data_IF_231851227142
#
_entry.id   IF_231851227142
#
_cell.length_a   1.000
_cell.length_b   1.000
_cell.length_c   1.000
_cell.angle_alpha   90.00
_cell.angle_beta   90.00
_cell.angle_gamma   90.00
#
_symmetry.space_group_name_H-M   'P 1'
#
loop_
_entity.id
_entity.type
_entity.pdbx_description
1 polymer ?
#
# COMPACT_ATOMS: atom_id res chain seq x y z
N UNK A 1 26.43 -6.33 -10.73
CA UNK A 1 26.21 -6.53 -9.11
C UNK A 1 25.24 -7.97 -8.85
N UNK A 2 25.40 -9.00 -8.41
CA UNK A 2 25.00 -9.88 -8.44
C UNK A 2 23.63 -9.86 -6.82
N UNK A 3 22.20 -10.54 -6.78
CA UNK A 3 21.61 -10.33 -5.87
C UNK A 3 20.97 -11.29 -5.76
N UNK A 4 20.58 -11.73 -4.30
CA UNK A 4 19.80 -13.55 -4.56
C UNK A 4 18.25 -12.79 -4.89
N UNK A 5 18.17 -11.73 -4.71
CA UNK A 5 16.43 -11.22 -5.36
C UNK A 5 16.36 -9.53 -6.06
N UNK A 6 16.10 -9.99 -6.95
CA UNK A 6 16.26 -8.06 -7.99
C UNK A 6 14.23 -8.04 -7.71
N UNK A 7 14.05 -7.16 -7.20
CA UNK A 7 12.70 -6.26 -7.30
C UNK A 7 12.18 -5.30 -8.54
N UNK A 8 11.28 -5.31 -8.92
CA UNK A 8 11.40 -4.22 -10.12
C UNK A 8 10.13 -3.32 -9.58
N UNK A 9 10.96 -1.80 -9.35
CA UNK A 9 9.28 -1.34 -8.78
C UNK A 9 10.10 -0.93 -7.39
N UNK A 10 10.10 0.82 -7.32
CA UNK A 10 10.62 1.42 -5.87
C UNK A 10 9.25 2.10 -5.57
N UNK A 11 8.03 1.49 -5.84
CA UNK A 11 6.80 1.71 -4.77
C UNK A 11 6.81 1.13 -3.68
N UNK A 12 5.91 1.45 -3.17
CA UNK A 12 5.71 0.87 -1.48
C UNK A 12 5.88 -0.42 -0.84
N UNK A 13 5.10 -1.47 -2.55
CA UNK A 13 5.46 -2.92 -2.60
C UNK A 13 6.95 -3.18 -2.67
N UNK A 14 7.26 -2.88 -3.38
CA UNK A 14 8.62 -2.95 -3.59
C UNK A 14 9.59 -2.47 -2.64
N UNK A 15 9.57 -1.49 -1.73
CA UNK A 15 9.97 -0.89 -0.89
C UNK A 15 10.07 -1.45 0.48
N UNK A 16 8.52 -2.03 0.68
CA UNK A 16 7.93 -2.98 1.66
C UNK A 16 8.77 -4.83 1.80
N UNK A 17 8.81 -4.99 0.57
CA UNK A 17 9.59 -6.49 0.09
C UNK A 17 10.75 -6.46 0.50
N UNK A 18 12.16 -5.37 -0.10
CA UNK A 18 13.16 -5.45 0.02
C UNK A 18 13.64 -5.13 1.57
N UNK A 19 12.36 -4.35 2.63
CA UNK A 19 13.12 -4.45 3.68
C UNK A 19 12.36 -5.70 4.42
N UNK A 20 11.73 -6.30 4.17
CA UNK A 20 11.44 -7.43 5.21
C UNK A 20 12.47 -8.51 4.58
N UNK A 21 12.85 -8.67 2.92
CA UNK A 21 13.76 -9.53 2.80
C UNK A 21 14.98 -9.68 3.43
N UNK A 22 15.73 -7.91 3.54
CA UNK A 22 16.66 -7.97 3.78
C UNK A 22 16.70 -7.82 5.73
N UNK A 23 15.65 -7.60 5.85
CA UNK A 23 15.69 -8.07 7.35
C UNK A 23 15.89 -9.62 7.80
N UNK A 24 15.82 -10.55 6.53
CA UNK A 24 15.91 -11.66 6.71
C UNK A 24 17.12 -11.75 6.35
N UNK A 25 18.08 -11.12 5.97
CA UNK A 25 19.66 -11.80 5.59
C UNK A 25 19.76 -11.68 4.10
N UNK A 26 18.58 -11.49 3.37
CA UNK A 26 19.08 -12.04 1.71
C UNK A 26 19.25 -10.69 1.16
N UNK A 27 20.03 -10.76 0.41
CA UNK A 27 20.52 -9.55 -0.32
C UNK A 27 19.92 -9.21 -1.80
N UNK A 28 19.46 -8.27 -1.87
CA UNK A 28 18.20 -7.91 -2.15
C UNK A 28 18.47 -6.81 -3.14
N UNK A 29 18.06 -6.49 -4.48
CA UNK A 29 18.85 -5.13 -5.73
C UNK A 29 17.53 -4.94 -5.97
N UNK A 30 16.93 -3.63 -5.90
CA UNK A 30 15.49 -3.03 -6.49
C UNK A 30 16.11 -1.99 -7.34
N UNK A 31 15.33 -2.27 -8.75
CA UNK A 31 15.17 -1.54 -9.97
C UNK A 31 14.41 -0.27 -10.11
N UNK A 32 14.50 0.78 -10.04
CA UNK A 32 13.61 1.59 -10.40
C UNK A 32 13.71 2.25 -11.86
N UNK A 33 12.40 2.77 -12.16
CA UNK A 33 12.58 3.27 -13.78
C UNK A 33 12.52 4.44 -13.42
N UNK A 34 11.90 5.21 -12.75
CA UNK A 34 11.97 6.64 -12.05
C UNK A 34 13.62 6.84 -11.59
N UNK A 35 13.44 8.64 -12.10
CA UNK A 35 15.11 9.18 -11.29
C UNK A 35 14.72 8.96 -9.63
N UNK A 36 13.26 8.99 -9.22
CA UNK A 36 13.50 8.84 -7.60
C UNK A 36 12.82 7.89 -6.65
N UNK A 37 12.78 7.08 -6.13
CA UNK A 37 12.05 6.10 -5.05
C UNK A 37 10.58 6.87 -4.88
N UNK A 38 9.53 5.92 -5.27
CA UNK A 38 8.56 5.99 -4.60
C UNK A 38 7.57 7.22 -5.41
N UNK A 39 7.76 7.73 -6.63
CA UNK A 39 7.52 8.67 -7.81
C UNK A 39 5.93 8.14 -8.29
N UNK A 40 5.76 7.57 -8.12
CA UNK A 40 4.19 6.82 -8.99
C UNK A 40 2.87 6.95 -7.83
N UNK A 41 1.91 6.26 -7.70
CA UNK A 41 0.80 5.89 -7.47
C UNK A 41 1.32 6.02 -5.66
N UNK A 42 2.37 5.39 -5.21
CA UNK A 42 2.43 5.44 -4.12
C UNK A 42 2.93 6.24 -2.57
N UNK A 43 2.86 7.74 -3.64
CA UNK A 43 3.26 8.68 -2.42
C UNK A 43 2.34 9.22 -3.35
N UNK A 44 1.23 9.39 -4.17
CA UNK A 44 0.39 10.37 -4.75
C UNK A 44 -1.36 10.07 -4.14
N UNK A 45 -1.38 9.71 -3.43
CA UNK A 45 -2.52 9.06 -2.91
C UNK A 45 -2.89 9.83 -1.72
N UNK A 46 -4.12 9.73 -1.27
CA UNK A 46 -4.98 10.05 -0.28
C UNK A 46 -4.62 9.96 1.18
N UNK A 47 -3.47 8.37 1.21
CA UNK A 47 -3.29 7.54 2.08
C UNK A 47 -4.38 6.65 2.78
N UNK A 48 -5.44 6.51 2.73
CA UNK A 48 -6.52 5.79 3.52
C UNK A 48 -6.37 4.33 3.81
N UNK A 49 -5.89 4.28 5.18
CA UNK A 49 -5.42 2.99 5.59
C UNK A 49 -7.12 2.07 6.04
N UNK A 50 -7.43 1.57 5.11
CA UNK A 50 -8.95 1.17 5.08
C UNK A 50 -9.15 -0.33 5.01
N UNK A 51 -9.89 -0.46 6.25
CA UNK A 51 -11.12 -2.21 5.87
C UNK A 51 -11.61 -1.95 5.39
N UNK A 52 -12.72 -1.29 5.52
CA UNK A 52 -14.45 -0.49 4.74
C UNK A 52 -13.98 -0.59 3.61
N UNK A 53 -15.79 -1.41 2.66
CA UNK A 53 -15.38 -1.41 1.40
C UNK A 53 -13.87 -1.66 0.68
N UNK A 54 -13.43 -3.14 0.97
CA UNK A 54 -12.88 -4.34 0.55
C UNK A 54 -13.48 -5.11 -0.05
N UNK A 55 -12.77 -5.46 -0.67
CA UNK A 55 -13.29 -6.96 -1.05
C UNK A 55 -13.29 -8.10 0.03
N UNK A 56 -14.14 -8.92 0.30
CA UNK A 56 -13.66 -9.80 1.58
C UNK A 56 -12.61 -10.84 1.04
N UNK A 57 -12.03 -10.87 0.02
CA UNK A 57 -10.77 -11.85 -0.30
C UNK A 57 -9.83 -11.45 0.58
N UNK A 58 -9.63 -9.84 0.43
CA UNK A 58 -8.94 -8.91 0.99
C UNK A 58 -8.03 -8.94 2.40
N UNK A 59 -10.03 -8.72 2.87
CA UNK A 59 -9.62 -8.33 3.92
C UNK A 59 -8.98 -9.36 5.88
N UNK A 60 -8.63 -10.34 5.31
CA UNK A 60 -7.94 -10.94 6.60
C UNK A 60 -6.40 -10.45 6.72
N UNK A 61 -5.94 -9.94 5.33
CA UNK A 61 -4.72 -9.12 5.51
C UNK A 61 -4.33 -8.17 5.85
N UNK A 62 -5.85 -7.32 5.18
CA UNK A 62 -6.04 -5.98 5.40
C UNK A 62 -6.04 -5.56 7.02
N UNK A 63 -7.22 -6.58 7.64
CA UNK A 63 -7.25 -6.68 8.99
C UNK A 63 -6.10 -7.09 9.74
N UNK A 64 -5.15 -7.94 9.75
CA UNK A 64 -4.03 -8.14 10.55
C UNK A 64 -2.73 -6.79 10.54
N UNK A 65 -3.12 -6.47 9.36
CA UNK A 65 -1.92 -5.41 9.04
C UNK A 65 -2.76 -3.93 9.83
N UNK A 66 -4.05 -3.69 10.16
CA UNK A 66 -4.59 -2.56 10.82
C UNK A 66 -4.00 -3.07 11.75
N UNK A 67 -4.45 -4.36 12.69
CA UNK A 67 -4.12 -4.17 13.93
C UNK A 67 -3.07 -4.44 14.25
N UNK A 68 -1.72 -4.87 13.52
CA UNK A 68 -0.94 -5.54 13.77
C UNK A 68 0.84 -5.04 13.31
N UNK A 69 0.44 -4.09 12.14
CA UNK A 69 1.63 -3.73 11.59
C UNK A 69 1.52 -1.54 11.74
N UNK A 70 0.08 -1.40 11.11
CA UNK A 70 0.27 0.04 11.22
C UNK A 70 0.29 0.66 12.80
N UNK A 71 -0.16 0.30 13.53
CA UNK A 71 0.61 1.00 15.25
C UNK A 71 1.58 1.29 15.30
N UNK A 72 2.57 0.33 15.11
CA UNK A 72 4.18 0.21 15.33
C UNK A 72 4.56 0.34 14.17
N UNK A 73 4.22 0.82 13.32
CA UNK A 73 5.65 1.03 11.77
C UNK A 73 6.19 2.45 11.89
N UNK A 74 5.61 3.51 12.79
CA UNK A 74 6.65 4.52 12.85
C UNK A 74 8.04 4.04 13.47
N UNK A 75 7.49 3.41 14.65
CA UNK A 75 9.01 2.36 15.54
C UNK A 75 9.85 1.30 14.15
N UNK A 76 9.20 0.58 13.90
CA UNK A 76 9.63 -0.68 12.73
C UNK A 76 10.40 -0.04 12.06
N UNK A 77 10.36 1.17 11.44
CA UNK A 77 10.67 1.76 9.96
C UNK A 77 11.78 3.47 10.56
N UNK A 78 11.45 3.70 11.82
CA UNK A 78 12.70 4.85 12.58
C UNK A 78 11.79 6.06 11.42
N UNK A 79 10.56 6.17 11.31
CA UNK A 79 10.28 7.27 10.70
C UNK A 79 8.59 7.31 11.14
N UNK A 80 8.57 8.25 11.22
CA UNK A 80 6.87 9.13 11.78
C UNK A 80 5.90 9.11 10.28
N UNK A 81 5.22 7.80 10.40
CA UNK A 81 4.42 7.89 8.98
C UNK A 81 2.58 8.09 9.41
N UNK A 82 2.89 8.87 10.37
CA UNK A 82 1.49 9.79 10.46
C UNK A 82 0.22 8.85 10.19
N UNK A 83 0.88 7.98 11.12
CA UNK A 83 -0.79 7.13 11.05
C UNK A 83 -1.85 7.28 12.24
N UNK A 84 -2.81 7.55 12.09
CA UNK A 84 -4.11 8.19 12.76
C UNK A 84 -5.10 6.99 12.48
N UNK A 85 -5.66 6.49 13.68
CA UNK A 85 -6.85 5.62 13.83
C UNK A 85 -8.07 6.59 13.95
N UNK A 86 -8.66 7.16 12.97
CA UNK A 86 -9.63 8.08 13.29
C UNK A 86 -11.06 7.88 12.97
N UNK A 87 -10.81 6.37 12.06
CA UNK A 87 -12.20 6.21 11.48
C UNK A 87 -12.08 6.31 10.12
N UNK A 88 -13.22 6.12 9.20
CA UNK A 88 -13.56 6.46 8.07
C UNK A 88 -15.11 6.73 7.70
N UNK A 89 -15.41 7.88 6.69
CA UNK A 89 -16.56 8.30 6.34
C UNK A 89 -16.99 7.65 4.91
N UNK A 90 -17.95 7.07 4.62
CA UNK A 90 -18.21 6.80 3.37
C UNK A 90 -19.60 7.83 3.03
N UNK A 91 -19.70 8.61 2.56
CA UNK A 91 -21.22 9.68 2.66
C UNK A 91 -21.91 9.22 1.18
N UNK A 92 -22.83 9.19 1.80
CA UNK A 92 -24.02 8.81 0.65
C UNK A 92 -25.43 10.24 0.84
N UNK A 93 -25.93 10.35 -0.14
CA UNK A 93 -26.65 11.85 -0.31
C UNK A 93 -27.95 11.59 -1.41
N UNK A 94 -28.36 10.02 -1.38
CA UNK A 94 -29.20 10.03 -2.05
C UNK A 94 -29.52 8.26 -1.65
N UNK A 95 -30.77 7.60 -1.61
CA UNK A 95 -31.50 6.53 -1.46
C UNK A 95 -30.69 5.35 -2.46
N UNK A 96 -30.12 5.75 -3.34
CA UNK A 96 -29.39 4.57 -3.90
C UNK A 96 -27.93 4.87 -3.22
N UNK A 97 -27.28 5.64 -2.95
CA UNK A 97 -26.27 5.38 -2.41
C UNK A 97 -26.28 4.97 -0.97
N UNK A 98 -27.56 5.17 -0.08
CA UNK A 98 -27.81 4.40 0.82
C UNK A 98 -27.43 2.99 0.84
N UNK A 99 -28.40 2.74 -0.37
CA UNK A 99 -28.47 1.39 -0.49
C UNK A 99 -26.74 0.76 -0.83
N UNK A 100 -26.39 1.52 -1.70
CA UNK A 100 -24.65 0.63 -1.75
C UNK A 100 -24.00 0.56 -0.42
N UNK A 101 -23.82 1.70 0.15
CA UNK A 101 -23.11 1.64 1.38
C UNK A 101 -24.01 0.62 2.80
N UNK A 102 -25.60 0.35 2.54
CA UNK A 102 -25.80 -0.58 3.32
C UNK A 102 -24.87 -1.87 2.96
N UNK A 103 -25.44 -2.31 1.60
CA UNK A 103 -24.56 -3.35 1.50
C UNK A 103 -23.10 -3.77 0.60
N UNK A 104 -22.18 -2.89 1.40
CA UNK A 104 -20.84 -2.19 1.57
C UNK A 104 -20.54 -2.94 2.63
N UNK A 105 -21.46 -2.32 3.53
CA UNK A 105 -21.56 -2.33 5.32
C UNK A 105 -21.07 -3.97 5.89
N UNK A 106 -22.29 -4.27 5.14
CA UNK A 106 -22.83 -5.72 5.49
C UNK A 106 -22.04 -6.56 5.11
N UNK A 107 -21.61 -6.61 3.70
CA UNK A 107 -20.46 -7.37 3.64
C UNK A 107 -19.41 -7.24 4.33
N UNK A 108 -18.94 -6.21 4.58
CA UNK A 108 -17.45 -5.77 5.32
C UNK A 108 -17.64 -6.44 7.02
N UNK A 109 -18.84 -6.47 7.41
CA UNK A 109 -19.61 -6.92 8.55
C UNK A 109 -19.64 -8.41 9.36
N UNK A 110 -19.95 -9.12 8.12
CA UNK A 110 -19.96 -10.48 7.64
C UNK A 110 -18.48 -11.17 8.14
N UNK A 111 -17.56 -10.32 7.70
CA UNK A 111 -15.80 -10.43 7.84
C UNK A 111 -15.33 -10.05 8.96
N UNK A 112 -16.31 -9.70 9.71
CA UNK A 112 -15.76 -9.07 11.50
C UNK A 112 -14.92 -7.70 11.15
N UNK A 113 -15.48 -6.93 10.32
CA UNK A 113 -15.15 -5.49 10.43
C UNK A 113 -15.96 -4.81 11.21
N UNK A 114 -15.53 -4.06 12.13
CA UNK A 114 -16.61 -2.68 12.89
C UNK A 114 -16.90 -1.50 11.73
N UNK A 115 -17.89 -2.04 11.04
CA UNK A 115 -18.64 -1.04 10.39
C UNK A 115 -19.86 -0.91 10.58
N UNK A 116 -20.81 0.57 10.06
CA UNK A 116 -21.94 0.54 10.62
C UNK A 116 -22.50 1.87 9.62
N UNK A 117 -23.69 1.54 9.64
CA UNK A 117 -24.39 2.54 9.05
C UNK A 117 -24.86 4.10 9.90
N UNK A 118 -24.71 5.25 9.62
CA UNK A 118 -25.11 6.40 10.50
C UNK A 118 -26.09 7.24 9.39
N UNK A 119 -26.78 7.81 10.17
CA UNK A 119 -27.92 9.09 10.08
C UNK A 119 -26.72 10.27 9.35
N UNK A 120 -27.26 11.01 8.25
CA UNK A 120 -25.70 12.61 8.17
C UNK A 120 -25.64 13.21 9.60
N UNK A 121 -26.79 13.29 10.29
CA UNK A 121 -26.57 13.93 11.37
C UNK A 121 -25.54 13.44 12.59
N UNK A 122 -25.31 12.20 12.73
CA UNK A 122 -24.31 11.38 13.34
C UNK A 122 -23.01 11.74 12.64
N UNK A 123 -23.08 11.55 11.31
CA UNK A 123 -22.26 11.51 10.30
C UNK A 123 -21.49 13.38 10.67
N UNK A 124 -22.17 14.37 11.16
CA UNK A 124 -22.03 15.77 10.92
C UNK A 124 -21.38 15.85 12.42
N UNK A 125 -21.76 15.36 13.21
CA UNK A 125 -21.65 15.28 14.37
C UNK A 125 -19.41 14.85 14.57
N UNK A 126 -19.10 13.61 13.71
CA UNK A 126 -18.17 13.03 13.88
C UNK A 126 -17.01 14.34 12.89
N UNK A 127 -17.57 14.89 11.46
CA UNK A 127 -17.16 15.56 11.20
C UNK A 127 -17.69 16.86 10.69
N UNK A 128 -18.24 18.09 11.83
CA UNK A 128 -18.72 18.94 11.54
C UNK A 128 -18.71 20.18 9.90
N UNK A 129 -17.78 19.61 9.06
CA UNK A 129 -17.33 20.30 7.71
C UNK A 129 -18.39 19.40 6.74
N UNK A 130 -19.26 18.39 6.86
CA UNK A 130 -19.88 18.04 6.08
C UNK A 130 -20.91 18.51 5.09
N UNK A 131 -21.40 18.85 4.15
CA UNK A 131 -22.75 19.47 3.76
C UNK A 131 -23.83 18.74 4.14
N UNK A 132 -25.21 19.76 4.51
CA UNK A 132 -26.58 19.05 4.90
C UNK A 132 -27.21 17.93 3.73
N UNK A 133 -26.16 18.25 2.25
CA UNK A 133 -26.32 17.13 1.02
C UNK A 133 -26.21 15.48 1.49
N UNK A 134 -25.59 15.48 2.77
CA UNK A 134 -24.95 13.80 3.30
C UNK A 134 -26.31 13.54 3.92
N UNK A 135 -26.81 12.54 3.68
CA UNK A 135 -28.31 12.22 4.21
C UNK A 135 -27.93 10.74 5.04
N UNK A 136 -27.21 9.83 4.51
CA UNK A 136 -26.21 8.84 5.54
C UNK A 136 -24.71 8.54 5.37
N UNK A 137 -24.38 7.85 6.28
CA UNK A 137 -22.65 7.84 5.62
C UNK A 137 -22.53 5.71 6.51
N UNK A 138 -21.56 5.30 5.84
CA UNK A 138 -21.17 4.11 6.35
C UNK A 138 -19.43 4.44 7.59
N UNK A 139 -19.82 4.15 8.72
CA UNK A 139 -18.66 4.17 9.18
C UNK A 139 -17.89 3.53 9.97
N UNK A 140 -16.99 3.94 9.78
CA UNK A 140 -16.11 2.33 10.11
C UNK A 140 -14.58 3.06 11.14
N UNK A 141 -14.98 3.17 12.55
CA UNK A 141 -13.74 3.54 13.57
C UNK A 141 -12.40 3.07 13.68
N UNK A 142 -12.07 2.17 13.13
CA UNK A 142 -10.79 1.00 13.32
C UNK A 142 -10.24 1.30 11.46
N UNK A 143 -10.71 2.63 10.89
CA UNK A 143 -10.16 2.40 9.67
C UNK A 143 -9.08 3.65 9.78
N UNK A 144 -8.27 4.50 9.17
CA UNK A 144 -7.17 5.67 9.82
C UNK A 144 -6.87 5.80 8.45
N UNK A 145 -5.85 7.13 8.51
CA UNK A 145 -4.69 7.32 7.39
C UNK A 145 -3.25 7.66 7.79
N UNK A 146 -2.78 7.91 6.79
CA UNK A 146 -1.39 7.77 7.21
C UNK A 146 -0.59 8.57 5.87
N UNK A 147 0.72 9.41 6.42
CA UNK A 147 0.81 9.31 5.11
C UNK A 147 1.88 8.82 4.12
N UNK A 148 1.40 8.99 3.10
CA UNK A 148 1.78 7.45 1.94
C UNK A 148 3.69 7.95 1.75
N UNK A 149 3.84 9.33 1.62
CA UNK A 149 5.23 9.37 1.29
C UNK A 149 5.80 9.25 2.40
N UNK A 150 5.94 9.48 3.54
CA UNK A 150 6.73 9.02 4.91
C UNK A 150 6.69 7.55 4.83
N UNK A 151 5.62 7.15 5.13
CA UNK A 151 6.07 5.57 4.71
C UNK A 151 6.72 4.72 3.64
N UNK A 152 6.42 4.85 2.55
CA UNK A 152 6.91 4.90 1.35
C UNK A 152 8.88 5.20 1.89
N UNK A 153 9.11 6.07 2.26
CA UNK A 153 10.51 6.45 2.12
C UNK A 153 11.12 5.71 3.74
N UNK A 154 10.17 5.58 4.48
CA UNK A 154 10.20 4.93 6.05
C UNK A 154 10.59 3.54 5.83
N UNK A 155 10.07 3.07 4.68
CA UNK A 155 10.47 1.52 3.97
C UNK A 155 12.11 1.76 3.49
N UNK A 156 11.85 2.91 2.32
CA UNK A 156 13.14 2.53 2.00
C UNK A 156 14.49 2.70 2.40
N UNK A 157 13.95 3.86 3.00
CA UNK A 157 15.68 4.11 4.11
C UNK A 157 15.73 2.80 5.27
N UNK A 158 14.55 2.41 5.67
CA UNK A 158 15.49 1.00 6.29
C UNK A 158 15.88 -0.18 5.54
N UNK A 159 14.94 -0.50 4.64
CA UNK A 159 15.52 -1.39 4.01
C UNK A 159 17.33 -1.36 3.67
N UNK A 160 17.36 0.03 3.01
CA UNK A 160 18.81 0.31 2.65
C UNK A 160 19.83 0.48 3.86
N UNK A 161 19.26 0.45 5.40
CA UNK A 161 20.21 0.49 6.53
C UNK A 161 20.11 -1.37 6.68
N UNK A 162 19.26 -1.80 6.55
CA UNK A 162 19.35 -3.37 6.76
C UNK A 162 20.40 -3.96 5.06
N UNK A 163 21.00 -3.48 3.99
CA UNK A 163 21.48 -3.73 3.26
C UNK A 163 21.17 -3.69 1.89
N UNK A 164 20.17 -3.55 1.61
CA UNK A 164 19.44 -3.98 0.24
C UNK A 164 19.67 -2.45 -0.41
N UNK A 165 20.13 -2.46 -1.81
CA UNK A 165 20.18 -1.89 -2.95
C UNK A 165 19.40 -0.77 -3.67
N UNK A 166 19.35 -0.22 -3.92
CA UNK A 166 18.51 0.29 -4.67
C UNK A 166 19.05 1.38 -5.81
N UNK A 167 18.63 1.20 -6.88
CA UNK A 167 19.40 1.80 -8.28
C UNK A 167 18.13 2.56 -9.15
N UNK A 168 17.76 3.60 -9.02
CA UNK A 168 17.08 4.72 -9.89
C UNK A 168 17.46 4.81 -11.05
N UNK A 169 16.56 5.16 -11.78
CA UNK A 169 16.62 5.51 -13.39
C UNK A 169 16.83 4.24 -14.63
N UNK A 170 17.12 3.18 -13.48
CA UNK A 170 17.21 1.53 -14.13
C UNK A 170 15.71 0.91 -14.62
N UNK A 171 14.91 1.59 -15.99
CA UNK A 171 13.74 1.17 -16.38
C UNK A 171 13.89 -0.29 -16.59
N UNK A 172 13.30 -1.11 -16.26
CA UNK A 172 13.51 -2.95 -16.51
C UNK A 172 12.51 -3.29 -17.78
N UNK A 173 13.11 -3.33 -18.67
CA UNK A 173 12.27 -3.83 -20.18
C UNK A 173 12.55 -5.29 -20.52
N UNK A 174 12.92 -6.09 -20.50
CA UNK A 174 13.02 -7.53 -20.36
C UNK A 174 13.79 -8.57 -19.00
N UNK A 175 12.75 -9.13 -19.19
CA UNK A 175 13.25 -10.84 -18.00
C UNK A 175 13.40 -11.83 -19.07
N UNK A 176 14.75 -12.57 -18.85
CA UNK A 176 15.01 -13.43 -19.84
C UNK A 176 15.13 -14.89 -18.99
N UNK A 177 14.94 -15.40 -19.39
CA UNK A 177 14.53 -16.82 -18.95
C UNK A 177 15.97 -18.02 -19.25
N UNK A 178 16.40 -18.53 -18.22
CA UNK A 178 17.99 -19.40 -18.28
C UNK A 178 16.63 -20.49 -17.72
N UNK A 179 17.20 -21.65 -18.35
CA UNK A 179 16.63 -22.72 -17.97
C UNK A 179 15.24 -22.68 -17.40
N UNK A 180 14.17 -22.12 -17.61
CA UNK A 180 12.67 -21.91 -17.25
C UNK A 180 12.31 -21.24 -16.19
N UNK A 181 13.47 -20.84 -15.81
CA UNK A 181 13.49 -19.47 -14.22
C UNK A 181 13.59 -18.36 -14.97
N UNK A 182 13.72 -16.81 -14.39
CA UNK A 182 13.65 -15.77 -14.81
C UNK A 182 15.23 -15.78 -14.28
N UNK A 183 16.42 -15.41 -14.64
CA UNK A 183 17.84 -15.62 -14.54
C UNK A 183 18.57 -13.90 -14.58
N UNK A 184 18.03 -13.36 -15.25
CA UNK A 184 18.68 -11.96 -15.75
C UNK A 184 17.43 -10.86 -15.80
N UNK A 185 17.78 -9.93 -15.66
CA UNK A 185 16.87 -8.60 -15.77
C UNK A 185 17.85 -7.86 -16.70
N UNK A 186 17.11 -6.74 -17.39
CA UNK A 186 17.76 -5.88 -18.70
C UNK A 186 16.66 -4.85 -18.54
N UNK A 187 17.75 -3.47 -18.14
CA UNK A 187 17.01 -2.41 -18.14
C UNK A 187 17.54 -1.92 -19.72
N UNK A 188 16.41 -0.32 -19.48
CA UNK A 188 16.50 0.12 -20.92
C UNK A 188 17.84 1.29 -21.22
N UNK A 189 18.74 1.30 -20.22
CA UNK A 189 19.90 1.13 -20.58
C UNK A 189 21.20 0.27 -21.13
N UNK A 190 20.45 -0.60 -21.03
CA UNK A 190 21.13 -2.06 -21.45
C UNK A 190 22.20 -2.68 -20.23
N UNK A 191 21.78 -2.47 -19.26
CA UNK A 191 22.31 -3.33 -18.35
C UNK A 191 21.89 -4.67 -18.24
N UNK A 192 22.47 -5.06 -17.42
CA UNK A 192 21.57 -6.58 -17.33
C UNK A 192 22.43 -7.17 -15.88
N UNK A 193 21.58 -7.47 -14.99
CA UNK A 193 21.76 -8.24 -13.53
C UNK A 193 21.38 -9.78 -13.70
N UNK A 194 22.08 -9.92 -13.12
CA UNK A 194 22.07 -11.70 -13.04
C UNK A 194 21.20 -11.96 -11.39
N UNK A 195 20.18 -13.07 -11.34
CA UNK A 195 19.33 -13.00 -9.93
C UNK A 195 19.84 -14.47 -9.87
N UNK A 196 20.07 -15.06 -8.62
CA UNK A 196 18.86 -16.26 -8.23
C UNK A 196 17.70 -16.64 -8.61
N UNK A 197 16.64 -15.57 -7.63
CA UNK A 197 15.41 -15.12 -7.73
C UNK A 197 14.64 -14.06 -7.84
N UNK A 198 13.81 -13.65 -9.05
CA UNK A 198 13.11 -12.63 -9.43
C UNK A 198 12.18 -12.43 -8.65
N UNK A 199 11.47 -11.14 -8.08
CA UNK A 199 10.30 -10.91 -7.60
C UNK A 199 9.51 -10.06 -8.01
N UNK A 200 8.78 -9.87 -9.40
CA UNK A 200 7.93 -8.92 -9.65
C UNK A 200 6.96 -7.78 -9.01
N UNK A 201 7.63 -6.98 -9.01
CA UNK A 201 5.90 -5.99 -8.29
C UNK A 201 5.44 -5.56 -9.54
N UNK A 202 4.21 -5.74 -9.83
CA UNK A 202 3.32 -5.08 -10.97
C UNK A 202 3.19 -3.72 -10.69
N UNK A 203 3.21 -2.35 -11.50
CA UNK A 203 3.11 -1.22 -11.16
C UNK A 203 1.91 -1.17 -11.01
N UNK A 204 0.99 -0.96 -10.24
CA UNK A 204 -0.41 -0.47 -10.22
C UNK A 204 -0.74 0.34 -10.84
N UNK A 205 -1.10 0.02 -12.28
CA UNK A 205 -1.72 0.83 -13.52
C UNK A 205 -3.17 0.70 -13.03
N UNK A 206 -3.32 1.51 -12.17
CA UNK A 206 -5.03 1.98 -11.96
C UNK A 206 -5.07 2.83 -13.69
N UNK A 207 -5.84 1.72 -14.65
CA UNK A 207 -6.26 2.27 -15.58
C UNK A 207 -7.60 3.02 -15.31
N UNK A 208 -7.35 3.98 -15.44
CA UNK A 208 -8.75 5.33 -15.25
C UNK A 208 -9.77 4.91 -16.35
#
# INVERSE_FOLDING_TARGET
>A
MNAEVIIVGGGIIGCAAAYNLAKNGVSVLVLEGSENIGNGGSTRNGGGVRQSGRDPRELPLVMYSIQHIWPQLSDMLDTNVEYYQEGNLRLGSTPQHQKILEGLADRAAACGVDVRMISGDEARRINPYLSDAVTCASWCPTDGHANPLMATMGYYKMARRLGAHFISGEKVVELRKIKGAARQVVTESGNVYAVSYTHLTLPTILRV
#
